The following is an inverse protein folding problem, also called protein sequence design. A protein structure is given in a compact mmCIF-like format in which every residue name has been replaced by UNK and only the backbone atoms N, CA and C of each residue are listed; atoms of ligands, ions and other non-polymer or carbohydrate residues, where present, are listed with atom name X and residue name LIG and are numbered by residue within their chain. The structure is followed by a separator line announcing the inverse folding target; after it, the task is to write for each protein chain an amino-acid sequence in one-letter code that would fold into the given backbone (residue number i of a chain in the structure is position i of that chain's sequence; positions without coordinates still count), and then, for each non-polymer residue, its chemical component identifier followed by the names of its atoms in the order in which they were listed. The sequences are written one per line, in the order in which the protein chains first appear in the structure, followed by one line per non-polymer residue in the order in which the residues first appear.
data_IF_771574106007
#
_entry.id   IF_771574106007
#
_cell.length_a   1.000
_cell.length_b   1.000
_cell.length_c   1.000
_cell.angle_alpha   90.00
_cell.angle_beta   90.00
_cell.angle_gamma   90.00
#
_symmetry.space_group_name_H-M   'P 1'
#
loop_
_entity.id
_entity.type
_entity.pdbx_description
1 polymer ?
#
# COMPACT_ATOMS: atom_id res chain seq x y z
N UNK A 1 3.37 42.32 18.67
CA UNK A 1 3.37 40.68 18.34
C UNK A 1 3.75 39.54 19.30
N UNK A 2 4.21 39.95 20.52
CA UNK A 2 4.90 38.76 21.36
C UNK A 2 3.04 38.19 21.91
N UNK A 3 2.74 39.34 22.55
CA UNK A 3 1.14 39.18 23.11
C UNK A 3 0.57 38.05 22.49
N UNK A 4 0.31 38.31 21.42
CA UNK A 4 -1.05 37.52 20.57
C UNK A 4 -0.58 36.11 20.41
N UNK A 5 0.47 35.88 20.14
CA UNK A 5 1.05 34.57 19.75
C UNK A 5 1.03 33.81 20.92
N UNK A 6 1.24 34.44 22.57
CA UNK A 6 1.28 33.43 23.86
C UNK A 6 -0.44 33.16 24.02
N UNK A 7 -1.66 34.15 23.10
CA UNK A 7 -2.55 34.20 23.80
C UNK A 7 -2.79 32.70 23.28
N UNK A 8 -2.67 32.65 21.32
CA UNK A 8 -2.64 31.21 20.50
C UNK A 8 -2.47 30.32 21.12
N UNK A 9 -0.89 30.06 21.54
CA UNK A 9 -0.39 29.23 22.31
C UNK A 9 -1.20 28.20 23.04
N UNK A 10 -1.90 29.44 24.40
CA UNK A 10 -3.12 29.33 25.34
C UNK A 10 -3.97 28.28 24.69
N UNK A 11 -4.66 29.24 23.68
CA UNK A 11 -5.68 28.26 23.56
C UNK A 11 -5.61 26.97 22.77
N UNK A 12 -4.36 26.84 21.94
CA UNK A 12 -4.39 25.56 21.35
C UNK A 12 -3.71 24.25 22.68
N UNK A 13 -3.14 24.43 23.84
CA UNK A 13 -3.06 23.52 24.87
C UNK A 13 -4.33 22.97 25.10
N UNK A 14 -5.44 23.77 25.48
CA UNK A 14 -6.66 23.55 26.39
C UNK A 14 -7.34 22.43 25.32
N UNK A 15 -6.98 22.35 23.59
CA UNK A 15 -7.73 21.38 23.21
C UNK A 15 -7.21 19.61 22.69
N UNK A 16 -5.99 19.51 23.73
CA UNK A 16 -5.31 18.64 23.62
C UNK A 16 -5.51 17.38 24.38
N UNK A 17 -6.84 17.58 25.65
CA UNK A 17 -6.92 16.67 26.85
C UNK A 17 -7.85 15.85 26.49
N UNK A 18 -8.70 15.48 25.59
CA UNK A 18 -9.92 14.43 25.41
C UNK A 18 -9.64 13.39 24.77
N UNK A 19 -8.39 12.64 24.49
CA UNK A 19 -8.60 11.30 23.83
C UNK A 19 -8.03 10.59 24.55
N UNK A 20 -8.13 9.98 25.53
CA UNK A 20 -7.99 9.10 26.23
C UNK A 20 -9.21 8.54 27.58
N UNK A 21 -9.33 6.94 27.53
CA UNK A 21 -10.44 6.39 27.86
C UNK A 21 -11.69 6.17 27.74
N UNK A 22 -11.28 5.25 26.62
CA UNK A 22 -12.47 4.29 26.18
C UNK A 22 -12.08 2.90 27.01
N UNK A 23 -12.56 2.96 28.39
CA UNK A 23 -12.45 1.62 29.13
C UNK A 23 -14.20 1.26 29.07
N UNK A 24 -14.78 0.78 29.18
CA UNK A 24 -15.91 0.61 29.33
C UNK A 24 -16.03 -1.20 28.92
N UNK A 25 -16.32 -2.25 29.91
CA UNK A 25 -16.90 -3.18 29.16
C UNK A 25 -15.67 -4.79 28.95
N UNK A 26 -15.40 -5.21 30.57
CA UNK A 26 -14.80 -6.62 30.30
C UNK A 26 -16.73 -7.11 29.83
N UNK A 27 -16.24 -8.00 28.78
CA UNK A 27 -17.85 -8.48 28.77
C UNK A 27 -17.27 -10.03 30.25
N UNK A 28 -18.52 -9.68 30.53
CA UNK A 28 -18.78 -10.96 31.72
C UNK A 28 -18.16 -12.01 30.80
N UNK A 29 -17.85 -12.98 31.81
CA UNK A 29 -16.92 -13.74 31.61
C UNK A 29 -18.52 -15.15 31.91
N UNK A 30 -19.45 -15.30 30.49
CA UNK A 30 -20.59 -16.38 30.57
C UNK A 30 -19.58 -17.56 30.44
N UNK A 31 -19.33 -18.41 31.15
CA UNK A 31 -18.88 -19.71 31.06
C UNK A 31 -19.81 -20.22 31.05
N UNK A 32 -20.36 -20.84 29.58
CA UNK A 32 -20.88 -21.65 28.94
C UNK A 32 -20.21 -22.97 28.33
N UNK A 33 -19.99 -24.10 28.82
CA UNK A 33 -19.52 -25.19 27.92
C UNK A 33 -19.25 -25.40 26.35
N UNK A 34 -18.70 -24.62 26.04
CA UNK A 34 -18.16 -24.97 24.03
C UNK A 34 -16.64 -25.13 24.12
N UNK A 35 -16.29 -26.31 24.47
CA UNK A 35 -14.83 -26.89 24.19
C UNK A 35 -14.61 -27.57 22.87
N UNK A 36 -15.14 -26.65 21.70
CA UNK A 36 -14.70 -26.36 20.98
C UNK A 36 -13.75 -25.59 20.11
N UNK A 37 -12.66 -26.03 20.39
CA UNK A 37 -11.31 -25.35 19.83
C UNK A 37 -10.97 -24.02 19.14
N UNK A 38 -11.20 -22.45 20.09
CA UNK A 38 -10.47 -21.89 20.07
C UNK A 38 -9.21 -21.71 19.46
N UNK A 39 -8.56 -22.64 19.39
CA UNK A 39 -7.56 -22.37 18.57
C UNK A 39 -7.66 -22.96 17.36
N UNK A 40 -6.66 -21.73 16.62
CA UNK A 40 -6.86 -21.84 14.80
C UNK A 40 -8.22 -20.90 14.19
N UNK A 41 -8.18 -20.05 14.25
CA UNK A 41 -8.88 -18.80 13.49
C UNK A 41 -7.65 -18.15 13.09
N UNK A 42 -6.90 -18.47 12.53
CA UNK A 42 -6.03 -17.53 11.60
C UNK A 42 -6.88 -17.15 10.56
N UNK A 43 -6.62 -15.75 10.20
CA UNK A 43 -7.52 -15.27 9.59
C UNK A 43 -7.10 -15.91 8.34
N UNK A 44 -8.13 -16.55 7.47
CA UNK A 44 -8.09 -16.89 6.21
C UNK A 44 -7.29 -15.78 5.15
N UNK A 45 -6.20 -15.60 5.10
CA UNK A 45 -5.71 -14.73 4.08
C UNK A 45 -5.74 -14.99 2.57
N UNK A 46 -6.91 -13.88 1.52
CA UNK A 46 -6.86 -14.42 -0.17
C UNK A 46 -5.91 -13.99 -0.76
N UNK A 47 -4.96 -14.96 -0.81
CA UNK A 47 -4.01 -14.41 -1.48
C UNK A 47 -3.97 -14.72 -2.83
N UNK A 48 -5.38 -15.36 -3.65
CA UNK A 48 -5.61 -14.75 -4.54
C UNK A 48 -6.06 -13.79 -4.74
N UNK A 49 -7.03 -13.39 -4.59
CA UNK A 49 -7.55 -11.58 -4.20
C UNK A 49 -6.14 -10.06 -4.07
N UNK A 50 -5.56 -11.08 -3.17
CA UNK A 50 -4.06 -10.24 -3.12
C UNK A 50 -3.49 -10.25 -4.23
N UNK A 51 -3.14 -11.07 -4.96
CA UNK A 51 -1.97 -11.44 -6.15
C UNK A 51 -2.74 -10.53 -7.65
N UNK A 52 -3.96 -10.33 -7.49
CA UNK A 52 -4.63 -9.78 -8.40
C UNK A 52 -4.73 -7.92 -8.51
N UNK A 53 -4.90 -7.89 -6.81
CA UNK A 53 -4.72 -6.54 -6.41
C UNK A 53 -3.01 -5.65 -6.80
N UNK A 54 -2.08 -6.21 -6.82
CA UNK A 54 -1.15 -6.26 -6.79
C UNK A 54 -0.53 -6.33 -8.39
N UNK A 55 -1.22 -7.17 -9.30
CA UNK A 55 -1.10 -7.31 -10.84
C UNK A 55 -1.85 -5.76 -11.04
N UNK A 56 -3.05 -5.33 -10.86
CA UNK A 56 -4.01 -4.40 -11.11
C UNK A 56 -3.07 -2.88 -10.58
N UNK A 57 -2.49 -3.31 -9.85
CA UNK A 57 -0.88 -1.93 -8.93
C UNK A 57 0.11 -1.93 -10.25
N UNK A 58 0.54 -3.01 -10.70
CA UNK A 58 1.87 -2.69 -11.27
C UNK A 58 0.74 -2.80 -12.83
N UNK A 59 -0.24 -3.08 -13.14
CA UNK A 59 -0.67 -2.25 -14.82
C UNK A 59 -0.74 -0.88 -14.91
N UNK A 60 -1.64 -0.08 -13.90
CA UNK A 60 -1.62 1.48 -13.49
C UNK A 60 -0.78 2.01 -13.04
N UNK A 61 0.81 1.80 -12.32
CA UNK A 61 1.80 1.92 -12.97
C UNK A 61 2.92 2.38 -14.03
N UNK A 62 2.35 0.86 -14.75
CA UNK A 62 3.25 0.98 -16.07
C UNK A 62 2.72 2.07 -16.59
N UNK A 63 0.76 1.95 -17.13
CA UNK A 63 0.05 2.96 -17.68
C UNK A 63 0.47 4.54 -17.47
N UNK A 64 0.90 5.18 -16.15
CA UNK A 64 1.30 5.80 -15.52
C UNK A 64 2.75 6.52 -15.83
N UNK A 65 3.80 5.12 -16.06
CA UNK A 65 4.77 5.57 -16.62
C UNK A 65 5.43 5.57 -18.15
N UNK A 66 4.01 4.89 -19.03
CA UNK A 66 3.85 5.42 -20.59
C UNK A 66 3.33 6.34 -20.68
N UNK A 67 2.55 7.67 -19.80
CA UNK A 67 2.43 8.82 -19.75
C UNK A 67 3.12 9.55 -19.61
N UNK A 68 4.12 9.40 -18.87
CA UNK A 68 4.87 10.21 -18.29
C UNK A 68 6.31 10.18 -20.00
N UNK A 69 6.42 8.53 -20.05
CA UNK A 69 7.13 8.70 -21.57
C UNK A 69 6.72 9.63 -22.57
N UNK A 70 5.68 9.53 -22.59
CA UNK A 70 4.90 10.16 -24.02
C UNK A 70 5.07 11.54 -23.76
N UNK A 71 4.88 12.12 -22.56
CA UNK A 71 5.36 13.65 -22.33
C UNK A 71 6.95 13.81 -22.02
N UNK A 72 7.33 13.03 -21.74
CA UNK A 72 9.13 13.31 -22.23
C UNK A 72 9.63 13.24 -23.63
N UNK A 73 8.76 12.04 -24.10
CA UNK A 73 9.07 12.76 -25.85
C UNK A 73 9.07 13.64 -26.27
N UNK A 74 7.83 14.23 -26.22
CA UNK A 74 7.39 15.67 -26.77
C UNK A 74 8.50 16.85 -26.31
N UNK A 75 9.01 16.74 -24.47
CA UNK A 75 10.24 17.42 -24.47
C UNK A 75 11.65 17.19 -25.06
N UNK A 76 11.43 16.36 -25.21
CA UNK A 76 13.24 15.54 -26.29
C UNK A 76 12.90 16.63 -27.12
N UNK A 77 11.86 16.48 -28.16
CA UNK A 77 11.55 16.98 -29.85
C UNK A 77 11.69 18.50 -29.88
N UNK A 78 11.43 18.88 -28.51
CA UNK A 78 11.29 20.32 -28.38
C UNK A 78 12.65 21.05 -27.83
N UNK A 79 13.32 19.96 -27.28
CA UNK A 79 14.56 20.32 -26.93
C UNK A 79 15.55 21.65 -26.93
N UNK A 80 15.86 22.17 -28.27
CA UNK A 80 15.94 22.96 -28.64
C UNK A 80 15.81 24.33 -27.94
N UNK A 81 13.98 24.36 -27.45
CA UNK A 81 13.45 25.58 -26.86
C UNK A 81 14.23 26.41 -25.44
N UNK A 82 14.83 24.76 -24.67
CA UNK A 82 15.06 25.12 -23.27
C UNK A 82 16.30 25.18 -22.67
N UNK A 83 17.01 24.82 -23.04
CA UNK A 83 18.96 25.00 -22.81
C UNK A 83 19.25 24.65 -22.01
N UNK A 84 20.12 24.94 -21.02
CA UNK A 84 20.57 24.21 -19.45
C UNK A 84 19.41 23.87 -18.93
N UNK A 85 18.59 24.58 -18.40
CA UNK A 85 17.47 24.42 -17.82
C UNK A 85 16.41 23.13 -18.15
N UNK A 86 16.51 22.96 -19.46
CA UNK A 86 15.98 21.73 -20.08
C UNK A 86 16.60 20.46 -20.07
N UNK A 87 17.94 20.50 -19.64
CA UNK A 87 18.76 19.38 -19.47
C UNK A 87 18.38 18.57 -18.30
N UNK A 88 17.92 19.74 -17.14
CA UNK A 88 17.87 19.40 -15.60
C UNK A 88 16.39 18.52 -15.49
N UNK A 89 15.47 19.10 -16.09
CA UNK A 89 13.79 19.41 -16.03
C UNK A 89 13.91 17.89 -16.84
N UNK A 90 14.84 17.21 -18.22
CA UNK A 90 14.51 16.35 -18.69
C UNK A 90 15.17 14.73 -17.73
N UNK A 91 16.33 15.17 -16.37
CA UNK A 91 16.66 14.46 -16.20
C UNK A 91 15.35 13.77 -14.88
N UNK A 92 15.05 14.68 -14.61
CA UNK A 92 14.01 14.43 -13.12
C UNK A 92 12.64 14.17 -14.19
N UNK A 93 12.20 14.53 -15.38
CA UNK A 93 11.70 12.99 -15.77
C UNK A 93 11.36 11.99 -15.96
N UNK A 94 13.09 11.67 -16.47
CA UNK A 94 13.62 10.13 -16.33
C UNK A 94 13.12 9.31 -15.63
N UNK A 95 13.59 10.05 -14.17
CA UNK A 95 13.76 9.43 -13.23
C UNK A 95 12.36 9.21 -12.44
N UNK A 96 11.39 10.07 -12.98
CA UNK A 96 10.14 9.57 -12.43
C UNK A 96 9.53 8.40 -13.52
N UNK A 97 9.93 8.42 -14.56
CA UNK A 97 9.32 7.40 -15.56
C UNK A 97 10.41 6.11 -14.84
N UNK A 98 11.67 6.22 -14.57
CA UNK A 98 11.84 4.98 -13.72
C UNK A 98 11.81 4.88 -12.73
N UNK A 99 10.74 5.41 -11.49
CA UNK A 99 10.65 5.33 -10.16
C UNK A 99 9.12 4.53 -10.85
N UNK A 100 8.21 4.93 -11.38
CA UNK A 100 6.79 4.27 -11.73
C UNK A 100 7.39 2.62 -12.09
N UNK A 101 8.37 2.58 -13.12
CA UNK A 101 8.64 1.24 -13.54
C UNK A 101 9.21 0.43 -12.68
N UNK A 102 9.95 1.00 -11.83
CA UNK A 102 10.40 0.22 -10.22
C UNK A 102 9.62 -0.55 -9.55
N UNK A 103 8.70 1.05 -9.35
CA UNK A 103 7.15 0.56 -8.58
C UNK A 103 6.22 -0.81 -8.84
N UNK A 104 6.54 -0.95 -10.31
CA UNK A 104 5.58 -1.84 -11.23
C UNK A 104 6.12 -3.32 -11.08
N UNK A 105 7.55 -2.74 -11.05
CA UNK A 105 8.11 -4.17 -10.63
C UNK A 105 8.04 -4.92 -9.59
N UNK A 106 8.61 -3.70 -8.20
CA UNK A 106 8.17 -4.63 -6.69
C UNK A 106 6.50 -5.17 -6.65
N UNK A 107 5.46 -4.35 -7.68
CA UNK A 107 4.13 -4.87 -7.48
C UNK A 107 4.04 -6.51 -8.10
N UNK A 108 4.30 -6.11 -9.53
CA UNK A 108 4.45 -8.08 -9.83
C UNK A 108 5.00 -8.80 -9.25
N UNK A 109 6.07 -8.54 -8.58
CA UNK A 109 6.80 -9.75 -7.67
C UNK A 109 5.93 -9.85 -6.29
N UNK A 110 5.21 -8.68 -6.13
CA UNK A 110 4.56 -9.26 -4.78
C UNK A 110 3.30 -10.12 -5.16
N UNK A 111 2.23 -9.79 -6.47
CA UNK A 111 1.70 -10.09 -6.87
C UNK A 111 2.22 -11.23 -7.35
N UNK A 112 3.44 -11.95 -7.55
CA UNK A 112 4.00 -13.47 -7.81
C UNK A 112 4.13 -14.38 -6.76
N UNK A 113 4.72 -13.55 -5.53
CA UNK A 113 4.76 -14.41 -4.49
C UNK A 113 3.45 -14.59 -3.62
N UNK A 114 2.53 -14.09 -3.85
CA UNK A 114 1.01 -14.04 -3.10
C UNK A 114 0.02 -15.42 -3.72
N UNK A 115 0.54 -15.50 -5.39
CA UNK A 115 0.24 -16.58 -6.48
C UNK A 115 0.71 -17.47 -6.23
N UNK A 116 2.36 -17.96 -5.41
CA UNK A 116 2.78 -18.95 -5.50
C UNK A 116 2.13 -19.78 -3.99
N UNK A 117 2.07 -19.16 -2.78
CA UNK A 117 1.13 -18.78 -2.09
C UNK A 117 -0.09 -19.68 -1.93
N UNK A 118 -1.09 -18.92 -2.41
CA UNK A 118 -2.35 -19.52 -3.17
C UNK A 118 -2.17 -21.09 -3.86
N UNK A 119 -1.17 -21.08 -4.50
CA UNK A 119 -0.95 -22.26 -5.28
C UNK A 119 -0.55 -23.28 -4.05
N UNK A 120 0.21 -23.13 -3.78
CA UNK A 120 1.14 -24.31 -2.63
C UNK A 120 -0.56 -24.78 -1.77
N UNK A 121 -0.69 -23.38 -0.64
CA UNK A 121 -2.00 -23.76 -0.37
C UNK A 121 -3.63 -24.66 -0.80
N UNK A 122 -3.82 -24.65 -1.88
CA UNK A 122 -4.46 -25.66 -2.89
C UNK A 122 -4.16 -26.69 -2.96
N UNK A 123 -2.87 -26.78 -3.73
CA UNK A 123 -2.07 -28.22 -3.53
C UNK A 123 -2.16 -28.81 -2.17
N UNK A 124 -1.48 -28.16 -1.07
CA UNK A 124 -2.26 -29.30 0.42
C UNK A 124 -3.21 -29.72 0.60
N UNK A 125 -4.42 -28.70 0.04
CA UNK A 125 -5.91 -28.54 0.35
C UNK A 125 -5.88 -30.25 -0.50
N UNK A 126 -5.58 -30.07 -1.63
CA UNK A 126 -6.15 -31.73 -2.40
C UNK A 126 -5.76 -32.96 -2.12
N UNK A 127 -4.24 -32.54 -1.71
CA UNK A 127 -3.50 -33.62 -0.79
C UNK A 127 -3.90 -34.42 0.31
N UNK A 128 -4.32 -33.19 1.13
CA UNK A 128 -5.43 -33.68 1.82
C UNK A 128 -6.55 -34.59 2.21
N UNK A 129 -7.49 -33.97 1.14
CA UNK A 129 -8.49 -34.33 0.45
C UNK A 129 -8.45 -35.86 0.03
N UNK A 130 -7.33 -36.23 -0.56
CA UNK A 130 -7.26 -37.08 -1.61
C UNK A 130 -6.28 -38.63 -0.24
N UNK A 131 -6.39 -38.06 0.71
CA UNK A 131 -5.84 -39.30 2.04
C UNK A 131 -6.86 -39.74 2.76
N UNK A 132 -8.18 -39.55 2.48
CA UNK A 132 -8.91 -39.86 3.22
C UNK A 132 -10.26 -40.62 2.32
#
# INVERSE_FOLDING_TARGET
MQKEIRKFVAAISMLGLLAGCLETGAIEAKKDDTSLSAQNIRPFVDHDGLARRYEDRASKLLEIAAEHEKRLQYYKDKSYLYGKSGRDSQARAIAVVQKYKLAAEKAAESAFHHRMVSKLAKRDYIASTASH
#
